data_IF_204537805542
#
_entry.id   IF_204537805542
#
_cell.length_a   1.000
_cell.length_b   1.000
_cell.length_c   1.000
_cell.angle_alpha   90.00
_cell.angle_beta   90.00
_cell.angle_gamma   90.00
#
_symmetry.space_group_name_H-M   'P 1'
#
loop_
_entity.id
_entity.type
_entity.pdbx_description
1 polymer ?
#
# COMPACT_ATOMS: atom_id res chain seq x y z
N UNK A 1 1.65 -9.33 -5.59
CA UNK A 1 0.79 -10.85 -5.82
C UNK A 1 -0.51 -10.43 -5.48
N UNK A 2 -1.82 -10.44 -5.73
CA UNK A 2 -3.09 -10.29 -5.68
C UNK A 2 -3.54 -10.89 -4.00
N UNK A 3 -4.17 -10.53 -3.06
CA UNK A 3 -4.39 -11.11 -1.76
C UNK A 3 -6.11 -11.32 -1.99
N UNK A 4 -6.48 -12.45 -1.57
CA UNK A 4 -7.88 -13.11 -1.84
C UNK A 4 -8.72 -11.91 -1.62
N UNK A 5 -10.02 -12.36 -2.16
CA UNK A 5 -10.97 -11.16 -2.42
C UNK A 5 -10.69 -10.03 -2.93
N UNK A 6 -9.57 -9.81 -3.81
CA UNK A 6 -8.89 -8.39 -4.04
C UNK A 6 -8.15 -8.44 -5.01
N UNK A 7 -8.87 -9.58 -5.90
CA UNK A 7 -8.59 -9.86 -7.63
C UNK A 7 -8.60 -8.94 -8.38
N UNK A 8 -9.79 -8.06 -8.77
CA UNK A 8 -10.05 -6.86 -9.68
C UNK A 8 -8.91 -5.94 -9.26
N UNK A 9 -9.01 -5.48 -7.82
CA UNK A 9 -8.09 -4.16 -7.30
C UNK A 9 -6.78 -4.70 -7.65
N UNK A 10 -6.33 -6.18 -7.37
CA UNK A 10 -4.57 -6.49 -7.45
C UNK A 10 -4.53 -6.02 -8.86
N UNK A 11 -5.30 -6.66 -9.86
CA UNK A 11 -5.17 -6.71 -11.12
C UNK A 11 -4.90 -5.23 -11.97
N UNK A 12 -5.58 -4.36 -11.44
CA UNK A 12 -5.68 -2.86 -11.85
C UNK A 12 -4.37 -2.32 -11.03
N UNK A 13 -3.93 -2.95 -9.68
CA UNK A 13 -2.66 -2.27 -9.14
C UNK A 13 -1.63 -2.42 -9.95
N UNK A 14 -1.09 -4.16 -10.41
CA UNK A 14 -0.59 -4.33 -11.45
C UNK A 14 -0.12 -3.94 -12.67
N UNK A 15 -1.39 -3.49 -12.89
CA UNK A 15 -1.59 -2.63 -14.59
C UNK A 15 -1.13 -0.98 -14.38
N UNK A 16 -1.60 -0.48 -13.43
CA UNK A 16 -0.24 0.33 -13.09
C UNK A 16 1.11 0.39 -13.11
N UNK A 17 1.23 -0.51 -12.18
CA UNK A 17 2.99 -0.61 -12.21
C UNK A 17 3.40 -1.13 -13.81
N UNK A 18 3.08 -1.83 -14.87
CA UNK A 18 3.55 -1.85 -15.99
C UNK A 18 3.78 -0.34 -17.04
N UNK A 19 2.36 -0.01 -16.57
CA UNK A 19 2.15 1.21 -17.71
C UNK A 19 3.31 2.38 -17.31
N UNK A 20 3.52 2.13 -15.45
CA UNK A 20 4.01 3.35 -15.26
C UNK A 20 5.69 3.21 -15.06
N UNK A 21 6.31 1.35 -15.63
CA UNK A 21 7.60 1.09 -15.99
C UNK A 21 7.78 1.22 -17.41
N UNK A 22 6.81 1.09 -18.33
CA UNK A 22 6.98 1.33 -19.78
C UNK A 22 6.87 2.97 -20.13
N UNK A 23 5.94 3.93 -19.56
CA UNK A 23 6.18 5.41 -19.80
C UNK A 23 7.42 6.03 -19.57
N UNK A 24 8.09 5.43 -17.85
CA UNK A 24 9.51 5.75 -17.66
C UNK A 24 10.16 5.78 -18.94
N UNK A 25 10.37 4.73 -19.48
CA UNK A 25 11.66 3.78 -20.57
C UNK A 25 11.06 5.23 -21.65
N UNK A 26 9.75 5.54 -22.20
CA UNK A 26 9.86 6.21 -23.28
C UNK A 26 10.16 7.77 -22.61
N UNK A 27 9.62 8.43 -21.68
CA UNK A 27 9.83 9.84 -21.31
C UNK A 27 11.31 9.97 -21.29
N UNK A 28 12.05 8.48 -21.13
CA UNK A 28 13.88 8.53 -21.12
C UNK A 28 14.25 8.77 -22.59
N UNK A 29 13.65 7.78 -23.39
CA UNK A 29 14.16 8.07 -24.85
C UNK A 29 13.86 9.26 -25.28
N UNK A 30 12.84 9.92 -25.19
CA UNK A 30 12.35 11.27 -25.84
C UNK A 30 13.03 12.45 -24.73
N UNK A 31 13.92 12.49 -23.75
CA UNK A 31 14.52 13.45 -23.43
C UNK A 31 13.39 14.38 -22.75
N UNK A 32 12.45 13.67 -22.00
CA UNK A 32 11.20 14.85 -21.48
C UNK A 32 11.76 15.88 -20.84
N UNK A 33 12.63 15.36 -19.55
CA UNK A 33 12.76 15.94 -18.28
C UNK A 33 11.48 16.01 -17.33
N UNK A 34 10.63 15.05 -17.83
CA UNK A 34 9.22 14.39 -16.48
C UNK A 34 9.77 13.40 -15.74
N UNK A 35 9.93 13.47 -14.65
CA UNK A 35 10.22 12.07 -13.35
C UNK A 35 8.52 11.35 -13.11
N UNK A 36 8.74 9.88 -13.45
CA UNK A 36 7.57 9.39 -13.02
C UNK A 36 7.63 8.39 -11.78
N UNK A 37 7.50 8.06 -10.72
CA UNK A 37 7.76 7.53 -9.48
C UNK A 37 6.38 6.40 -8.94
N UNK A 38 6.75 5.01 -8.81
CA UNK A 38 6.03 4.79 -7.90
C UNK A 38 5.87 4.50 -6.30
N UNK A 39 4.86 4.61 -5.55
CA UNK A 39 5.21 4.59 -4.32
C UNK A 39 4.42 2.92 -3.60
N UNK A 40 5.26 1.90 -3.35
CA UNK A 40 4.38 1.12 -3.17
C UNK A 40 3.93 1.07 -1.30
N UNK A 41 2.93 1.24 -1.42
CA UNK A 41 1.95 1.55 0.55
C UNK A 41 1.74 0.29 1.30
N UNK A 42 2.27 -0.13 2.01
CA UNK A 42 1.49 -0.89 3.20
C UNK A 42 -0.06 -0.74 3.17
N UNK A 43 -0.60 -1.27 4.33
CA UNK A 43 -1.88 -1.36 4.34
C UNK A 43 -2.03 -0.16 5.72
N UNK A 44 -3.11 0.93 5.54
CA UNK A 44 -2.97 2.42 6.39
C UNK A 44 -4.39 2.48 7.11
N UNK A 45 -4.66 2.95 8.18
CA UNK A 45 -5.36 3.14 8.78
C UNK A 45 -6.33 4.63 8.05
N UNK A 46 -6.79 4.59 7.08
CA UNK A 46 -7.80 4.87 6.89
C UNK A 46 -9.57 5.00 6.73
N UNK A 47 -9.85 6.23 7.20
CA UNK A 47 -11.73 5.94 6.65
C UNK A 47 -12.47 4.58 5.60
N UNK A 48 -11.35 4.72 4.62
CA UNK A 48 -11.56 3.99 3.62
C UNK A 48 -12.79 2.59 4.12
N UNK A 49 -12.39 2.13 4.74
CA UNK A 49 -13.23 0.41 5.31
C UNK A 49 -14.62 0.91 5.80
N UNK A 50 -14.85 1.99 6.11
CA UNK A 50 -16.47 2.55 6.75
C UNK A 50 -17.06 2.74 5.64
N UNK A 51 -16.71 3.02 4.89
CA UNK A 51 -17.88 4.15 3.61
C UNK A 51 -17.61 3.27 2.32
N UNK A 52 -16.87 2.14 1.96
CA UNK A 52 -16.20 1.73 0.45
C UNK A 52 -17.10 0.57 0.33
N UNK A 53 -17.80 0.81 -0.96
CA UNK A 53 -18.76 -0.26 -1.55
C UNK A 53 -17.84 -1.60 -1.21
N UNK A 54 -18.92 -2.99 -0.55
CA UNK A 54 -18.18 -4.09 -0.44
C UNK A 54 -19.65 -5.04 -0.83
N UNK A 55 -19.32 -6.04 -1.48
CA UNK A 55 -20.24 -7.12 -1.63
C UNK A 55 -20.05 -8.52 -0.95
N UNK A 56 -19.28 -8.01 0.37
CA UNK A 56 -19.10 -8.93 1.04
C UNK A 56 -19.99 -9.18 2.33
N UNK A 57 -20.21 -10.71 2.86
CA UNK A 57 -21.40 -10.40 3.91
C UNK A 57 -20.50 -9.78 5.49
N UNK A 58 -19.35 -9.28 5.52
CA UNK A 58 -18.44 -8.66 6.48
C UNK A 58 -18.04 -8.12 6.06
N UNK A 59 -17.54 -6.89 6.90
CA UNK A 59 -16.83 -5.82 6.88
C UNK A 59 -15.49 -6.00 6.63
N UNK A 60 -14.71 -4.83 5.61
CA UNK A 60 -13.03 -5.38 5.63
C UNK A 60 -12.24 -4.56 6.43
N UNK A 61 -11.02 -4.65 6.38
CA UNK A 61 -10.34 -4.28 7.23
C UNK A 61 -8.69 -4.10 6.99
N UNK A 62 -7.96 -3.35 7.09
CA UNK A 62 -6.48 -3.64 6.50
C UNK A 62 -5.99 -4.39 6.84
N UNK A 63 -5.16 -5.78 6.26
CA UNK A 63 -4.23 -6.31 6.11
C UNK A 63 -3.09 -6.22 7.19
N UNK A 64 -2.60 -6.60 8.64
CA UNK A 64 -1.82 -6.40 9.06
C UNK A 64 -0.36 -6.70 9.00
N UNK A 65 0.83 -5.55 9.17
CA UNK A 65 0.44 -4.45 9.50
C UNK A 65 -0.27 -3.43 9.84
N UNK A 66 -1.04 -2.87 9.97
CA UNK A 66 -1.56 -1.06 10.05
C UNK A 66 -0.55 0.45 10.05
N UNK A 67 -0.20 0.99 9.60
CA UNK A 67 -0.24 1.98 9.25
C UNK A 67 -0.88 3.23 9.64
N UNK A 68 -0.77 4.52 10.06
CA UNK A 68 -0.90 5.57 10.16
C UNK A 68 -1.30 6.58 8.80
N UNK A 69 -2.15 6.79 7.93
CA UNK A 69 -1.56 7.46 6.57
C UNK A 69 -0.80 8.47 6.77
N UNK A 70 -0.09 9.33 7.44
CA UNK A 70 1.01 10.09 8.19
C UNK A 70 2.02 9.47 7.53
N UNK A 71 2.56 8.06 7.59
CA UNK A 71 3.69 7.25 6.70
C UNK A 71 3.15 7.27 5.59
N UNK A 72 2.18 7.21 4.84
CA UNK A 72 2.11 7.30 3.46
C UNK A 72 2.49 8.44 2.74
N UNK A 73 2.00 10.06 3.80
CA UNK A 73 1.72 11.32 2.95
C UNK A 73 3.53 11.47 2.98
N UNK A 74 3.81 11.09 3.89
CA UNK A 74 5.48 11.64 4.14
C UNK A 74 6.29 10.95 2.82
N UNK A 75 5.92 9.43 2.71
CA UNK A 75 6.84 8.90 1.45
C UNK A 75 6.36 9.54 0.28
N UNK A 76 5.24 10.23 0.18
CA UNK A 76 4.95 10.30 -1.33
C UNK A 76 5.78 12.35 -1.02
N UNK A 77 5.83 13.07 -0.15
CA UNK A 77 6.39 14.13 -0.25
C UNK A 77 7.82 14.06 -0.65
N UNK A 78 8.48 12.98 -0.13
CA UNK A 78 9.98 12.59 0.01
C UNK A 78 10.00 12.10 -1.37
N UNK A 79 9.36 11.53 -1.69
CA UNK A 79 9.47 11.26 -3.31
C UNK A 79 9.67 12.20 -4.03
N UNK A 80 8.43 13.24 -4.30
CA UNK A 80 8.58 13.84 -5.10
C UNK A 80 9.63 15.14 -4.84
N UNK A 81 10.07 15.31 -3.35
CA UNK A 81 11.58 16.27 -3.57
C UNK A 81 12.69 15.56 -3.85
N UNK A 82 12.95 14.44 -4.04
CA UNK A 82 13.98 13.32 -4.20
C UNK A 82 13.76 12.67 -5.87
N UNK A 83 12.87 12.47 -6.50
CA UNK A 83 12.91 12.07 -7.74
C UNK A 83 13.16 10.49 -7.91
N UNK A 84 12.75 9.95 -6.72
CA UNK A 84 12.92 8.85 -6.71
C UNK A 84 12.21 7.68 -7.60
N UNK A 85 12.55 7.19 -8.32
CA UNK A 85 11.60 6.33 -9.81
C UNK A 85 10.59 5.28 -8.90
N UNK A 86 11.42 4.29 -7.76
CA UNK A 86 10.39 4.17 -6.64
C UNK A 86 10.77 3.83 -5.40
N UNK A 87 9.86 3.29 -4.25
CA UNK A 87 9.88 3.46 -2.87
C UNK A 87 9.03 2.62 -2.56
N UNK A 88 9.49 1.90 -1.32
CA UNK A 88 8.79 1.20 -0.42
C UNK A 88 8.60 1.41 0.66
N UNK A 89 7.08 1.48 1.44
CA UNK A 89 7.48 2.33 2.34
C UNK A 89 7.24 1.28 4.13
N UNK A 90 6.46 -0.22 3.37
CA UNK A 90 6.35 -0.92 4.75
C UNK A 90 7.33 -2.61 4.32
N UNK A 91 7.95 -3.07 5.85
CA UNK A 91 8.43 -4.12 5.35
C UNK A 91 7.49 -5.16 4.80
N UNK A 92 6.18 -5.52 4.94
CA UNK A 92 5.33 -6.62 4.53
C UNK A 92 5.37 -6.62 2.65
N UNK A 93 5.11 -4.79 2.24
CA UNK A 93 5.14 -4.79 0.70
C UNK A 93 6.72 -5.45 0.66
N UNK A 94 7.64 -5.10 1.05
CA UNK A 94 9.38 -5.61 0.42
C UNK A 94 9.37 -7.00 0.50
N UNK A 95 9.00 -7.62 1.86
CA UNK A 95 9.03 -9.61 2.14
C UNK A 95 8.16 -9.84 0.94
N UNK A 96 6.59 -9.56 1.38
CA UNK A 96 5.97 -9.98 0.24
C UNK A 96 6.54 -10.07 -1.77
N UNK A 97 7.18 -8.58 -1.79
CA UNK A 97 7.71 -8.64 -3.01
C UNK A 97 9.11 -9.65 -3.31
N UNK A 98 10.23 -9.82 -2.50
CA UNK A 98 11.05 -10.69 -2.34
C UNK A 98 10.77 -12.49 -1.99
N UNK A 99 9.40 -12.72 -1.19
CA UNK A 99 9.04 -14.01 -1.26
C UNK A 99 8.34 -14.27 -2.60
N UNK A 100 7.70 -13.52 -3.63
CA UNK A 100 6.78 -14.12 -4.81
C UNK A 100 8.46 -14.21 -6.03
N UNK A 101 9.52 -13.58 -5.41
CA UNK A 101 10.59 -13.86 -6.58
C UNK A 101 11.12 -14.98 -6.17
N UNK A 102 10.94 -15.62 -4.72
CA UNK A 102 11.99 -16.57 -5.00
C UNK A 102 10.89 -17.59 -4.80
N UNK A 103 9.76 -18.07 -4.78
CA UNK A 103 9.10 -19.17 -4.92
C UNK A 103 7.43 -18.64 -4.71
N UNK A 104 6.85 -18.31 -5.95
CA UNK A 104 4.98 -18.12 -5.57
C UNK A 104 4.33 -19.37 -5.26
N UNK A 105 4.99 -20.48 -5.27
CA UNK A 105 4.10 -21.97 -5.03
C UNK A 105 4.03 -22.14 -3.25
N UNK A 106 5.42 -21.71 -2.77
CA UNK A 106 5.30 -21.28 -1.23
C UNK A 106 4.46 -20.44 -0.92
N UNK A 107 4.36 -19.24 -1.40
CA UNK A 107 3.64 -17.96 -0.57
C UNK A 107 2.35 -18.47 -0.98
N UNK A 108 1.73 -19.35 -2.36
CA UNK A 108 0.46 -19.82 -2.86
C UNK A 108 -0.32 -20.64 -1.08
N UNK A 109 0.91 -20.95 -1.01
CA UNK A 109 0.90 -22.57 0.39
C UNK A 109 0.13 -21.53 1.67
N UNK A 110 1.45 -20.37 1.68
CA UNK A 110 1.28 -20.06 3.05
C UNK A 110 -0.11 -18.92 3.10
N UNK A 111 -0.40 -18.55 2.24
CA UNK A 111 -1.96 -17.66 1.92
C UNK A 111 -3.08 -18.45 2.07
N UNK A 112 -2.97 -19.57 1.45
CA UNK A 112 -4.00 -20.49 1.63
C UNK A 112 -4.66 -20.86 2.60
N UNK A 113 -3.48 -20.78 3.74
CA UNK A 113 -3.87 -21.06 5.15
C UNK A 113 -4.23 -19.84 5.87
N UNK A 114 -4.17 -18.44 5.18
CA UNK A 114 -4.65 -17.56 6.07
C UNK A 114 -6.28 -17.50 6.24
N UNK A 115 -6.48 -17.10 7.88
CA UNK A 115 -7.93 -16.94 7.46
C UNK A 115 -8.17 -15.58 7.07
N UNK A 116 -9.41 -15.61 6.20
CA UNK A 116 -10.23 -14.60 5.55
C UNK A 116 -10.84 -13.78 7.00
N UNK A 117 -10.83 -14.28 7.68
CA UNK A 117 -11.00 -13.33 9.26
C UNK A 117 -9.69 -12.25 9.73
N UNK A 118 -8.51 -12.52 8.94
CA UNK A 118 -7.86 -11.53 9.60
C UNK A 118 -7.86 -10.36 8.31
N UNK A 119 -8.97 -10.20 7.47
CA UNK A 119 -9.27 -9.04 6.54
C UNK A 119 -10.62 -8.65 6.58
N UNK A 120 -11.59 -9.45 7.37
CA UNK A 120 -12.68 -9.30 7.86
C UNK A 120 -12.99 -9.14 9.09
N UNK A 121 -14.16 -8.07 9.08
CA UNK A 121 -14.78 -7.62 10.48
C UNK A 121 -16.02 -8.17 10.75
N UNK A 122 -16.96 -7.56 11.88
CA UNK A 122 -18.05 -8.34 12.28
C UNK A 122 -19.22 -8.08 11.12
N UNK A 123 -20.24 -8.55 10.73
CA UNK A 123 -21.61 -8.83 10.32
C UNK A 123 -21.83 -6.96 9.79
N UNK A 124 -21.85 -6.74 8.44
CA UNK A 124 -22.25 -5.15 8.12
C UNK A 124 -23.56 -4.86 7.54
N UNK A 125 -24.57 -3.93 7.89
CA UNK A 125 -25.67 -3.72 6.84
C UNK A 125 -25.24 -3.86 5.75
N UNK A 126 -26.51 -4.52 4.96
CA UNK A 126 -26.74 -5.03 3.64
C UNK A 126 -27.03 -3.44 2.60
N UNK A 127 -27.61 -2.06 3.55
CA UNK A 127 -27.99 -1.38 2.96
C UNK A 127 -27.42 -0.26 3.47
N UNK A 128 -25.86 -0.19 4.19
CA UNK A 128 -25.13 0.67 4.43
C UNK A 128 -24.95 1.75 3.41
N UNK A 129 -24.79 3.22 3.59
CA UNK A 129 -24.32 3.96 2.82
C UNK A 129 -23.05 3.87 2.25
N UNK A 130 -22.67 3.93 0.58
CA UNK A 130 -21.34 3.81 0.10
C UNK A 130 -20.69 4.73 -0.85
N UNK A 131 -19.59 5.25 -1.14
CA UNK A 131 -18.95 6.06 -1.66
C UNK A 131 -19.07 5.29 -3.08
N UNK A 132 -19.36 4.40 -3.78
CA UNK A 132 -19.21 3.78 -5.02
C UNK A 132 -19.47 5.31 -6.26
N UNK A 133 -20.75 5.88 -5.99
CA UNK A 133 -21.22 6.43 -6.95
C UNK A 133 -22.10 7.82 -6.45
N UNK A 134 -22.07 8.35 -5.25
CA UNK A 134 -22.13 9.38 -4.77
C UNK A 134 -21.36 9.56 -3.44
N UNK A 135 -20.80 10.68 -2.69
CA UNK A 135 -20.66 10.94 -1.59
C UNK A 135 -21.22 10.75 -0.31
N UNK A 136 -20.53 10.30 1.01
CA UNK A 136 -21.16 10.30 1.57
C UNK A 136 -20.54 10.51 2.90
N UNK A 137 -20.14 11.38 3.20
CA UNK A 137 -19.59 12.68 4.00
C UNK A 137 -20.37 14.03 4.01
N UNK A 138 -21.23 14.42 3.65
CA UNK A 138 -22.33 15.48 3.62
C UNK A 138 -22.41 15.96 5.14
N UNK A 139 -22.97 14.66 6.17
CA UNK A 139 -23.09 15.07 7.78
C UNK A 139 -21.96 14.97 8.56
N UNK A 140 -20.64 14.54 8.11
CA UNK A 140 -19.81 13.78 8.90
C UNK A 140 -18.68 14.12 8.33
N UNK A 141 -17.66 14.69 8.30
CA UNK A 141 -16.28 14.52 7.73
C UNK A 141 -15.74 13.15 8.96
N UNK A 142 -14.78 12.43 8.05
CA UNK A 142 -14.53 11.33 7.94
C UNK A 142 -12.82 11.18 9.07
N UNK A 143 -12.18 12.48 8.32
CA UNK A 143 -11.11 12.77 9.06
C UNK A 143 -10.13 12.03 7.37
N UNK A 144 -8.87 11.99 7.97
CA UNK A 144 -8.01 10.99 7.74
C UNK A 144 -7.58 9.85 8.27
N UNK A 145 -7.60 9.33 9.69
CA UNK A 145 -7.05 8.07 10.17
C UNK A 145 -8.78 7.67 10.56
N UNK A 146 -8.63 6.49 10.10
CA UNK A 146 -9.52 5.06 10.28
C UNK A 146 -9.93 4.39 11.59
N UNK A 147 -10.81 3.61 11.86
CA UNK A 147 -11.10 3.07 13.37
C UNK A 147 -10.00 2.20 13.83
N UNK A 148 -9.03 2.35 13.24
CA UNK A 148 -7.85 1.17 13.91
C UNK A 148 -6.76 1.63 14.58
N UNK A 149 -7.01 2.88 15.08
CA UNK A 149 -5.86 4.33 15.65
C UNK A 149 -5.09 2.66 16.91
N UNK A 150 -5.40 2.38 17.74
CA UNK A 150 -4.72 1.32 18.35
C UNK A 150 -3.94 -0.05 18.12
N UNK A 151 -4.28 -0.42 16.77
CA UNK A 151 -3.23 -1.20 15.86
C UNK A 151 -2.57 -0.88 14.90
N UNK A 152 -2.57 0.58 14.65
CA UNK A 152 -2.06 1.40 13.52
C UNK A 152 -0.52 1.81 13.94
N UNK A 153 0.72 1.82 13.15
CA UNK A 153 1.77 2.17 13.70
C UNK A 153 2.08 3.99 13.26
N UNK A 154 2.28 4.82 14.17
CA UNK A 154 2.67 6.24 13.46
C UNK A 154 3.64 6.37 12.60
N UNK A 155 4.76 5.03 12.50
CA UNK A 155 6.33 5.23 11.63
C UNK A 155 6.70 4.36 11.35
N UNK A 156 7.52 3.92 10.02
CA UNK A 156 8.21 2.89 9.65
C UNK A 156 9.59 3.34 9.47
N UNK A 157 10.07 2.11 10.43
CA UNK A 157 11.49 1.97 10.56
C UNK A 157 12.25 1.64 9.21
N UNK A 158 11.49 0.78 8.50
CA UNK A 158 11.81 0.54 7.13
C UNK A 158 11.70 1.58 6.11
N UNK A 159 10.79 2.42 6.08
CA UNK A 159 10.93 3.75 5.32
C UNK A 159 12.14 4.45 5.82
N UNK A 160 12.06 4.86 7.06
CA UNK A 160 12.87 5.82 7.93
C UNK A 160 14.76 5.75 7.31
N UNK A 161 14.62 3.86 7.63
CA UNK A 161 16.63 3.51 7.12
C UNK A 161 16.18 3.54 5.22
N UNK A 162 15.37 3.32 4.58
CA UNK A 162 15.22 3.47 3.72
C UNK A 162 15.31 5.40 2.63
N UNK A 163 15.31 6.21 3.49
CA UNK A 163 15.21 7.82 2.94
C UNK A 163 16.99 7.53 3.00
N UNK A 164 17.33 6.96 4.19
CA UNK A 164 19.07 7.07 4.29
C UNK A 164 20.04 5.98 3.55
N UNK A 165 19.25 5.26 2.40
CA UNK A 165 20.10 4.61 1.77
C UNK A 165 21.67 4.58 1.53
N UNK A 166 21.69 6.52 1.08
CA UNK A 166 22.95 6.61 0.31
C UNK A 166 24.02 6.23 1.72
N UNK A 167 23.79 7.00 2.27
CA UNK A 167 24.41 7.09 3.80
C UNK A 167 24.97 5.63 4.20
N UNK A 168 23.83 4.62 5.12
CA UNK A 168 23.87 3.72 4.69
C UNK A 168 24.79 2.82 3.97
N UNK A 169 24.65 2.89 2.61
CA UNK A 169 25.96 2.19 1.36
C UNK A 169 27.39 2.57 2.04
N UNK A 170 27.36 4.09 2.41
CA UNK A 170 28.88 4.68 2.26
C UNK A 170 29.24 4.62 4.04
N UNK A 171 28.24 4.05 4.74
CA UNK A 171 29.05 3.48 6.00
C UNK A 171 29.21 2.28 6.41
N UNK A 172 28.63 1.60 5.41
CA UNK A 172 28.73 0.02 5.02
C UNK A 172 30.48 -0.51 4.51
N UNK A 173 30.35 0.64 3.06
CA UNK A 173 31.76 0.64 2.32
C UNK A 173 32.59 0.95 3.42
N UNK A 174 32.27 2.17 3.89
CA UNK A 174 33.66 2.62 4.77
C UNK A 174 34.12 1.43 5.94
N UNK A 175 33.55 0.77 6.50
CA UNK A 175 33.49 -0.36 7.53
C UNK A 175 34.13 -1.52 6.65
N UNK A 176 34.55 -1.73 5.51
CA UNK A 176 34.92 -3.19 5.27
C UNK A 176 36.67 -2.43 4.92
#
# INVERSE_FOLDING_TARGET
RGVPLQSAYAASKRAVQGFTESLRSELRHEDSGVGVSIVHFPAFNTPQFEWVRSHADRGQRPFPPIYQPEVGAEAVVHVAETGRTETWVGWPTVATALANRFSSRLVDRLLAELPYGLQQTGPVAADRPDNLFDPVDDDRDYGIRGPFDDRARETSAFFEVSKRRGLVGAALAAAL
#
